data_IF_185870809779
#
_entry.id   IF_185870809779
#
_cell.length_a   1.000
_cell.length_b   1.000
_cell.length_c   1.000
_cell.angle_alpha   90.00
_cell.angle_beta   90.00
_cell.angle_gamma   90.00
#
_symmetry.space_group_name_H-M   'P 1'
#
loop_
_entity.id
_entity.type
_entity.pdbx_description
1 polymer ?
#
# COMPACT_ATOMS: atom_id res chain seq x y z
N UNK A 1 3.59 17.65 0.40
CA UNK A 1 3.60 16.36 -0.29
C UNK A 1 4.18 15.43 0.64
N UNK A 2 4.03 13.99 0.97
CA UNK A 2 4.34 13.85 1.95
C UNK A 2 5.79 12.74 1.32
N UNK A 3 6.56 12.83 2.33
CA UNK A 3 7.74 12.49 2.60
C UNK A 3 8.66 11.78 4.30
N UNK A 4 9.22 11.38 4.32
CA UNK A 4 10.33 11.20 6.17
C UNK A 4 10.54 12.67 6.32
N UNK A 5 10.50 13.74 5.39
CA UNK A 5 11.39 14.94 5.99
C UNK A 5 9.63 15.52 6.24
N UNK A 6 8.09 15.19 5.94
CA UNK A 6 6.82 15.84 6.22
C UNK A 6 5.86 14.75 6.34
N UNK A 7 5.75 14.14 7.52
CA UNK A 7 4.42 13.06 7.41
C UNK A 7 3.76 13.52 7.62
N UNK A 8 3.28 14.82 7.79
CA UNK A 8 1.71 15.94 8.08
C UNK A 8 0.60 15.21 7.35
N UNK A 9 1.08 14.84 6.06
CA UNK A 9 -0.10 14.41 5.07
C UNK A 9 -0.32 13.15 4.92
N UNK A 10 0.03 12.06 6.07
CA UNK A 10 -0.38 10.83 6.09
C UNK A 10 -1.59 10.68 6.97
N UNK A 11 -2.46 9.70 6.23
CA UNK A 11 -3.68 9.37 7.17
C UNK A 11 -3.88 8.74 8.36
N UNK A 12 -4.79 8.95 9.20
CA UNK A 12 -4.35 7.93 10.42
C UNK A 12 -4.70 6.37 9.87
N UNK A 13 -4.05 5.30 10.33
CA UNK A 13 -3.93 3.98 10.31
C UNK A 13 -4.87 3.34 10.01
N UNK A 14 -6.22 3.75 10.78
CA UNK A 14 -7.80 3.12 10.28
C UNK A 14 -7.65 3.61 8.67
N UNK A 15 -7.91 4.63 8.45
CA UNK A 15 -7.83 5.78 7.14
C UNK A 15 -6.98 4.95 6.06
N UNK A 16 -6.03 4.94 6.65
CA UNK A 16 -4.85 4.30 5.51
C UNK A 16 -5.46 2.95 5.09
N UNK A 17 -5.32 1.89 6.07
CA UNK A 17 -5.75 0.43 6.28
C UNK A 17 -6.88 0.47 5.09
N UNK A 18 -8.22 1.06 5.31
CA UNK A 18 -9.23 0.98 4.54
C UNK A 18 -8.65 1.93 2.70
N UNK A 19 -8.10 3.11 2.71
CA UNK A 19 -7.56 2.97 1.49
C UNK A 19 -6.54 2.06 0.68
N UNK A 20 -5.62 0.96 1.44
CA UNK A 20 -5.37 0.77 1.01
C UNK A 20 -5.91 -0.80 0.51
N UNK A 21 -7.20 -1.04 1.12
CA UNK A 21 -8.26 -2.35 0.83
C UNK A 21 -8.51 -1.78 -0.55
N UNK A 22 -9.15 -0.24 -0.33
CA UNK A 22 -9.66 0.18 -1.58
C UNK A 22 -8.86 -0.18 -3.12
N UNK A 23 -7.46 0.23 -3.03
CA UNK A 23 -6.74 -0.01 -4.17
C UNK A 23 -6.32 -1.50 -4.48
N UNK A 24 -5.85 -2.13 -3.53
CA UNK A 24 -5.88 -3.65 -3.74
C UNK A 24 -7.63 -4.17 -4.47
N UNK A 25 -8.59 -3.84 -4.13
CA UNK A 25 -9.80 -3.68 -4.81
C UNK A 25 -10.01 -3.47 -6.01
N UNK A 26 -9.23 -2.56 -6.55
CA UNK A 26 -9.20 -1.79 -7.62
C UNK A 26 -8.51 -2.71 -8.63
N UNK A 27 -7.29 -3.18 -8.47
CA UNK A 27 -6.62 -3.97 -8.90
C UNK A 27 -7.05 -5.45 -9.27
N UNK A 28 -7.76 -5.87 -8.20
CA UNK A 28 -8.39 -6.73 -8.82
C UNK A 28 -9.97 -7.01 -9.95
N UNK A 29 -10.46 -5.73 -9.60
CA UNK A 29 -11.38 -5.29 -10.79
C UNK A 29 -10.83 -4.70 -12.15
N UNK A 30 -9.72 -3.98 -12.21
CA UNK A 30 -8.68 -3.64 -13.15
C UNK A 30 -7.94 -4.83 -14.07
N UNK A 31 -7.84 -5.76 -13.36
CA UNK A 31 -6.79 -6.99 -13.38
C UNK A 31 -7.12 -8.60 -13.63
N UNK A 32 -7.36 -9.34 -14.30
CA UNK A 32 -7.71 -10.90 -14.37
C UNK A 32 -6.83 -11.81 -13.49
N UNK A 33 -7.72 -12.37 -12.80
CA UNK A 33 -6.66 -13.20 -11.97
C UNK A 33 -5.67 -14.02 -12.73
N UNK A 34 -5.53 -14.60 -14.18
CA UNK A 34 -3.96 -15.40 -14.53
C UNK A 34 -3.25 -14.16 -14.69
N UNK A 35 -3.43 -13.09 -14.47
CA UNK A 35 -2.38 -11.76 -14.64
C UNK A 35 -2.13 -10.87 -13.24
N UNK A 36 -2.75 -11.89 -12.26
CA UNK A 36 -2.54 -11.21 -10.85
C UNK A 36 -1.08 -10.70 -10.30
N UNK A 37 -0.15 -11.40 -11.47
CA UNK A 37 0.97 -11.03 -10.90
C UNK A 37 2.28 -9.60 -11.36
N UNK A 38 0.84 -8.94 -12.13
CA UNK A 38 1.16 -7.78 -12.47
C UNK A 38 0.02 -6.44 -11.91
N UNK A 39 -0.30 -6.73 -10.60
CA UNK A 39 -1.23 -6.10 -9.87
C UNK A 39 -0.12 -5.06 -9.12
N UNK A 40 -0.21 -3.88 -8.93
CA UNK A 40 0.66 -2.86 -8.06
C UNK A 40 0.63 -3.05 -6.82
N UNK A 41 -1.31 -3.49 -6.31
CA UNK A 41 -1.57 -3.21 -4.98
C UNK A 41 -1.76 -4.92 -4.75
N UNK A 42 -1.51 -5.54 -3.73
CA UNK A 42 -2.14 -6.66 -2.83
C UNK A 42 -2.41 -6.05 -1.24
N UNK A 43 -3.39 -7.17 -0.72
CA UNK A 43 -3.88 -6.87 0.30
C UNK A 43 -4.05 -8.38 0.85
N UNK A 44 -3.31 -8.30 2.49
CA UNK A 44 -3.76 -9.73 2.86
C UNK A 44 -4.12 -9.40 4.82
N UNK A 45 -5.11 -10.04 4.73
CA UNK A 45 -5.87 -9.38 5.65
C UNK A 45 -5.50 -10.87 7.02
N UNK A 46 -5.28 -11.98 6.34
CA UNK A 46 -4.33 -12.98 7.30
C UNK A 46 -3.00 -13.21 7.37
N UNK A 47 -2.45 -12.14 6.90
CA UNK A 47 -1.25 -12.12 6.52
C UNK A 47 -0.21 -13.05 8.42
N UNK A 48 -0.32 -12.59 9.19
CA UNK A 48 -0.53 -13.10 10.62
C UNK A 48 -1.69 -12.65 11.24
N UNK A 49 -1.47 -13.89 12.57
CA UNK A 49 -2.52 -14.13 13.47
C UNK A 49 -2.75 -12.73 13.92
N UNK A 50 -3.87 -11.67 13.59
CA UNK A 50 -4.13 -10.83 14.21
C UNK A 50 -3.49 -9.63 13.28
N UNK A 51 -2.60 -9.50 12.24
CA UNK A 51 -2.06 -8.91 11.51
C UNK A 51 -2.40 -8.86 10.18
N UNK A 52 -2.35 -7.98 9.92
CA UNK A 52 -2.44 -7.85 8.55
C UNK A 52 -1.37 -6.87 7.33
N UNK A 53 -1.45 -7.05 6.37
CA UNK A 53 -0.09 -6.77 5.21
C UNK A 53 -0.70 -6.19 3.85
N UNK A 54 -0.48 -4.56 3.91
CA UNK A 54 -0.66 -3.92 2.04
C UNK A 54 0.66 -4.21 1.72
N UNK A 55 0.78 -4.81 0.46
CA UNK A 55 1.97 -4.81 -0.61
C UNK A 55 1.86 -3.64 -1.95
N UNK A 56 2.68 -2.93 -2.05
CA UNK A 56 2.03 -1.94 -3.22
C UNK A 56 4.05 -2.61 -3.92
N UNK A 57 3.79 -2.72 -5.28
CA UNK A 57 5.20 -2.09 -5.69
C UNK A 57 4.60 -1.50 -7.51
N UNK A 58 5.57 -0.60 -8.15
CA UNK A 58 5.75 -0.58 -9.82
C UNK A 58 6.38 -1.48 -10.37
N UNK A 59 6.20 -2.76 -9.71
CA UNK A 59 6.85 -3.92 -10.58
C UNK A 59 8.38 -3.74 -11.59
N UNK A 60 9.29 -2.79 -10.91
CA UNK A 60 10.37 -2.64 -11.01
C UNK A 60 11.35 -2.26 -9.64
N UNK A 61 11.85 -1.29 -9.40
CA UNK A 61 12.42 -0.93 -8.42
C UNK A 61 12.14 -0.81 -7.32
N UNK A 62 11.34 -0.15 -7.10
CA UNK A 62 9.93 0.44 -6.01
C UNK A 62 9.04 -0.49 -5.18
N UNK A 63 9.16 -0.84 -4.26
CA UNK A 63 8.06 -1.77 -3.18
C UNK A 63 7.84 -0.77 -1.64
N UNK A 64 6.63 -1.46 -1.19
CA UNK A 64 6.16 -1.08 -0.10
C UNK A 64 5.70 -2.21 0.21
N UNK A 65 5.77 -2.67 1.96
CA UNK A 65 4.93 -3.38 2.67
C UNK A 65 4.11 -2.12 3.85
N UNK A 66 2.83 -2.27 3.86
CA UNK A 66 2.16 -1.66 5.41
C UNK A 66 1.96 -2.85 5.73
N UNK A 67 2.47 -3.02 7.32
CA UNK A 67 1.75 -3.65 8.51
C UNK A 67 1.00 -3.28 9.52
N UNK A 68 -0.60 -3.84 9.04
CA UNK A 68 -1.21 -3.19 10.66
C UNK A 68 -1.23 -4.10 11.62
N UNK A 69 -1.42 -3.89 12.86
CA UNK A 69 -1.23 -4.54 14.01
C UNK A 69 -2.09 -3.90 15.30
N UNK A 70 -2.45 -4.73 16.14
CA UNK A 70 -3.24 -4.37 17.72
C UNK A 70 -1.82 -3.32 18.06
N UNK A 71 -0.60 -3.27 17.83
CA UNK A 71 0.52 -2.80 18.62
C UNK A 71 0.57 -1.65 17.96
N UNK A 72 0.16 -0.92 16.62
CA UNK A 72 0.20 0.16 15.70
C UNK A 72 0.01 -0.13 14.06
N UNK A 73 0.54 0.78 13.27
CA UNK A 73 1.51 0.64 11.90
C UNK A 73 2.44 1.28 11.66
N UNK A 74 3.16 -0.45 10.94
CA UNK A 74 4.46 0.27 9.97
C UNK A 74 4.45 0.21 8.60
N UNK A 75 5.35 1.31 7.65
CA UNK A 75 5.33 1.24 6.69
C UNK A 75 6.49 1.28 6.28
N UNK A 76 7.14 0.11 5.32
CA UNK A 76 8.59 -0.16 5.11
C UNK A 76 8.58 0.33 4.00
N UNK A 77 9.21 1.01 2.83
CA UNK A 77 9.77 0.97 1.18
C UNK A 77 11.43 0.25 1.29
N UNK A 78 11.39 0.49 -0.34
CA UNK A 78 12.67 0.49 -1.05
C UNK A 78 12.69 0.90 -2.11
N UNK A 79 13.36 1.53 -2.80
CA UNK A 79 13.82 1.45 -4.05
C UNK A 79 15.44 1.46 -4.25
N UNK A 80 15.14 0.14 -5.00
CA UNK A 80 16.98 -0.16 -5.47
C UNK A 80 17.52 0.69 -6.37
N UNK A 81 17.07 0.74 -7.55
CA UNK A 81 17.86 2.08 -8.07
C UNK A 81 18.68 3.14 -7.65
N UNK A 82 18.46 3.46 -5.47
CA UNK A 82 19.04 4.48 -5.31
C UNK A 82 20.45 3.96 -4.70
N UNK A 83 20.40 2.53 -4.91
CA UNK A 83 21.59 1.85 -4.37
C UNK A 83 22.76 1.70 -5.35
N UNK A 84 23.61 2.07 -5.46
CA UNK A 84 24.52 1.89 -6.76
C UNK A 84 25.49 0.16 -5.84
N UNK A 85 25.91 -0.81 -6.51
CA UNK A 85 26.54 -1.56 -5.76
C UNK A 85 27.87 -0.91 -5.00
N UNK A 86 28.47 0.23 -4.68
CA UNK A 86 29.11 0.62 -4.17
C UNK A 86 28.25 1.76 -2.85
N UNK A 87 27.32 2.24 -3.00
CA UNK A 87 26.37 2.73 -1.95
C UNK A 87 25.74 1.55 -0.55
N UNK A 88 26.20 1.76 0.58
CA UNK A 88 25.36 0.82 1.38
C UNK A 88 23.70 1.62 1.97
N UNK A 89 23.33 0.55 1.84
CA UNK A 89 22.23 0.79 2.73
C UNK A 89 22.23 1.32 4.01
N UNK A 90 21.05 1.95 4.03
CA UNK A 90 21.01 2.20 5.69
C UNK A 90 20.46 0.72 6.42
N UNK A 91 21.54 0.99 7.48
CA UNK A 91 20.96 -0.10 8.69
C UNK A 91 19.75 -0.12 9.35
N UNK A 92 18.64 -0.83 8.88
CA UNK A 92 17.51 -0.93 9.24
C UNK A 92 17.62 -0.76 11.05
N UNK A 93 18.69 -1.02 11.84
CA UNK A 93 18.65 -0.14 13.30
C UNK A 93 18.36 1.02 13.27
N UNK A 94 19.17 1.68 11.95
CA UNK A 94 19.37 3.14 12.24
C UNK A 94 17.77 3.90 11.57
N UNK A 95 17.59 3.04 10.70
CA UNK A 95 15.69 3.29 10.22
C UNK A 95 14.80 3.48 11.51
N UNK A 96 15.07 2.18 12.41
CA UNK A 96 14.03 1.87 13.09
C UNK A 96 14.87 2.08 14.66
N UNK A 97 15.40 3.41 15.06
CA UNK A 97 15.92 3.59 16.30
C UNK A 97 14.59 4.55 16.47
N UNK A 98 14.42 4.31 18.32
CA UNK A 98 13.08 4.95 19.22
C UNK A 98 12.36 3.82 18.76
N UNK A 99 11.85 3.43 17.82
CA UNK A 99 10.82 2.53 17.16
C UNK A 99 10.43 1.68 18.53
N UNK A 100 9.39 1.00 18.96
CA UNK A 100 8.77 0.36 20.15
C UNK A 100 9.21 -0.93 19.94
N UNK A 101 9.49 -1.80 20.36
CA UNK A 101 9.63 -2.91 20.57
C UNK A 101 8.98 -3.89 19.68
N UNK A 102 7.53 -3.52 20.07
CA UNK A 102 6.57 -4.70 19.46
C UNK A 102 6.20 -4.54 17.85
N UNK A 103 6.48 -3.36 17.71
CA UNK A 103 6.50 -2.86 16.09
C UNK A 103 7.78 -3.33 15.22
N UNK A 104 9.34 -3.66 16.60
CA UNK A 104 10.19 -3.83 15.69
C UNK A 104 9.91 -5.50 15.17
N UNK A 105 9.30 -6.00 16.34
CA UNK A 105 8.96 -7.52 16.42
C UNK A 105 8.71 -7.90 14.33
N UNK A 106 7.62 -6.95 13.88
CA UNK A 106 6.77 -6.66 12.76
C UNK A 106 8.28 -6.55 12.01
N UNK A 107 9.12 -5.88 11.97
CA UNK A 107 10.17 -5.85 10.71
C UNK A 107 11.25 -6.66 10.54
N UNK A 108 11.19 -7.31 11.75
CA UNK A 108 11.89 -8.82 12.03
C UNK A 108 11.50 -10.05 10.82
N UNK A 109 10.40 -9.75 10.31
CA UNK A 109 9.62 -10.30 9.61
C UNK A 109 10.35 -10.95 8.31
N UNK A 110 10.34 -12.04 7.95
CA UNK A 110 10.76 -12.93 6.22
C UNK A 110 11.24 -11.62 5.57
N UNK A 111 9.34 -11.41 5.06
CA UNK A 111 9.10 -10.49 4.08
C UNK A 111 9.63 -9.20 4.07
N UNK A 112 9.79 -8.19 5.06
CA UNK A 112 10.44 -7.25 5.59
C UNK A 112 11.90 -7.47 5.04
N UNK A 113 12.77 -8.46 5.87
CA UNK A 113 14.23 -8.87 5.35
C UNK A 113 14.45 -8.59 4.11
N UNK A 114 13.83 -9.57 4.08
CA UNK A 114 14.12 -9.71 1.93
C UNK A 114 13.80 -8.38 1.15
N UNK A 115 12.74 -7.62 1.47
CA UNK A 115 12.61 -6.20 0.58
C UNK A 115 14.08 -5.08 1.05
N UNK A 116 14.54 -5.30 2.03
CA UNK A 116 15.55 -4.28 2.28
C UNK A 116 14.45 -3.01 2.58
N UNK A 117 15.02 -1.71 2.70
CA UNK A 117 14.83 -0.81 3.29
C UNK A 117 15.12 0.42 3.29
N UNK A 118 14.51 1.40 2.40
CA UNK A 118 15.10 2.77 2.56
C UNK A 118 14.99 3.93 3.00
N UNK A 119 13.57 3.40 3.70
CA UNK A 119 12.82 4.32 4.84
C UNK A 119 12.02 3.32 5.77
N UNK A 120 11.82 3.51 6.85
CA UNK A 120 10.80 3.25 7.76
C UNK A 120 9.89 4.12 7.92
N UNK A 121 8.49 4.04 8.26
CA UNK A 121 7.46 5.21 9.53
C UNK A 121 6.78 4.25 9.80
N UNK A 122 6.70 4.76 11.23
CA UNK A 122 5.54 3.65 12.31
C UNK A 122 4.79 4.95 12.90
N UNK A 123 3.73 4.47 13.67
CA UNK A 123 2.79 4.75 14.63
C UNK A 123 2.30 4.01 15.11
N UNK A 124 2.15 4.16 16.82
CA UNK A 124 1.87 3.30 17.89
C UNK A 124 0.15 3.73 18.53
N UNK A 125 -0.25 5.01 18.32
CA UNK A 125 -1.11 5.57 18.28
C UNK A 125 -2.31 5.79 17.16
N UNK A 126 -1.83 5.23 16.21
CA UNK A 126 -2.52 5.11 14.80
C UNK A 126 -2.67 6.36 14.46
N UNK A 127 -2.38 7.86 15.03
CA UNK A 127 -2.39 9.15 14.12
C UNK A 127 -0.90 9.49 14.59
N UNK A 128 -0.07 9.86 15.36
CA UNK A 128 1.20 10.10 15.29
C UNK A 128 1.96 9.19 14.74
N UNK A 129 2.65 10.34 13.20
CA UNK A 129 3.66 9.03 12.19
C UNK A 129 5.08 9.46 12.94
N UNK A 130 5.93 8.87 13.01
CA UNK A 130 7.93 9.03 13.43
C UNK A 130 8.37 8.27 12.48
N UNK A 131 9.69 8.72 12.39
CA UNK A 131 10.70 8.13 11.12
C UNK A 131 11.97 9.09 11.81
N UNK A 132 13.23 7.65 11.51
CA UNK A 132 14.09 8.33 11.29
C UNK A 132 15.09 8.68 9.28
N UNK A 133 14.23 10.14 9.25
CA UNK A 133 14.71 10.47 7.79
C UNK A 133 16.12 10.54 7.77
N UNK A 134 16.51 9.83 6.30
CA UNK A 134 17.75 10.24 6.17
C UNK A 134 17.79 11.51 5.46
N UNK A 135 19.26 11.94 5.27
CA UNK A 135 19.82 12.97 4.40
C UNK A 135 19.98 13.24 2.95
N UNK A 136 19.98 11.53 2.45
CA UNK A 136 19.99 11.54 1.21
C UNK A 136 18.16 11.05 1.04
N UNK A 137 18.08 11.34 -0.22
CA UNK A 137 17.04 10.75 -1.18
C UNK A 137 16.63 9.25 -0.75
N UNK A 138 15.38 8.77 -0.70
CA UNK A 138 14.96 7.29 0.10
C UNK A 138 13.99 6.91 -0.37
N UNK A 139 13.53 7.51 -1.18
CA UNK A 139 11.97 7.18 -2.25
C UNK A 139 10.50 7.53 -1.67
N UNK A 140 10.72 7.57 -0.43
CA UNK A 140 9.58 7.76 0.66
C UNK A 140 8.76 9.05 -0.41
N UNK A 141 9.36 9.89 -1.00
CA UNK A 141 8.07 10.91 -1.30
C UNK A 141 7.15 10.38 -2.45
N UNK A 142 7.95 9.57 -3.54
CA UNK A 142 6.85 8.67 -4.72
C UNK A 142 6.11 7.74 -3.86
N UNK A 143 6.62 6.56 -2.96
CA UNK A 143 5.80 5.55 -2.41
C UNK A 143 4.91 5.99 -1.35
N UNK A 144 4.90 7.08 -0.60
CA UNK A 144 4.07 7.58 0.72
C UNK A 144 3.32 8.68 -0.63
N UNK A 145 3.33 9.09 -1.67
CA UNK A 145 2.32 10.03 -2.45
C UNK A 145 1.40 8.98 -2.71
N UNK A 146 1.28 7.94 -3.10
CA UNK A 146 0.27 6.32 -3.29
C UNK A 146 -0.95 6.13 -2.49
N UNK A 147 -0.39 6.75 -1.11
CA UNK A 147 -0.91 6.27 0.03
C UNK A 147 -1.27 7.37 0.93
N UNK A 148 -1.77 8.66 0.36
CA UNK A 148 -2.00 9.59 1.06
C UNK A 148 -3.53 9.80 1.70
N UNK A 149 -4.05 9.03 1.37
CA UNK A 149 -5.66 8.68 1.54
C UNK A 149 -6.19 9.67 0.39
N UNK A 150 -5.84 10.26 -0.54
CA UNK A 150 -6.37 11.02 -1.23
C UNK A 150 -6.92 10.73 -2.73
N UNK A 151 -7.94 9.88 -3.20
CA UNK A 151 -8.21 8.99 -4.17
C UNK A 151 -8.06 9.75 -5.79
N UNK A 152 -7.85 11.15 -5.86
CA UNK A 152 -6.90 11.51 -7.12
C UNK A 152 -6.00 11.37 -7.12
N UNK A 153 -5.02 11.65 -6.06
CA UNK A 153 -3.31 10.76 -6.43
C UNK A 153 -3.58 10.17 -7.21
N UNK A 154 -4.26 9.07 -6.79
CA UNK A 154 -4.58 7.33 -7.41
C UNK A 154 -4.82 7.56 -8.89
N UNK A 155 -6.09 8.28 -8.96
CA UNK A 155 -6.34 8.48 -10.35
C UNK A 155 -5.25 8.96 -11.46
N UNK A 156 -4.47 10.59 -10.86
CA UNK A 156 -3.25 10.46 -11.58
C UNK A 156 -2.08 9.60 -11.89
N UNK A 157 -1.60 8.45 -10.67
CA UNK A 157 -0.88 7.57 -11.00
C UNK A 157 -1.05 6.42 -11.36
N UNK A 158 -2.62 6.09 -12.05
CA UNK A 158 -3.18 4.89 -12.44
C UNK A 158 -3.22 5.51 -13.82
N UNK A 159 -2.96 6.73 -14.49
CA UNK A 159 -2.80 7.16 -15.91
C UNK A 159 -1.64 6.14 -16.58
N UNK A 160 -0.34 6.29 -15.54
CA UNK A 160 0.69 5.12 -16.29
C UNK A 160 0.74 3.41 -16.54
N UNK A 161 -0.65 3.24 -15.51
CA UNK A 161 -0.72 1.83 -15.65
C UNK A 161 -1.84 1.38 -16.44
N UNK A 162 -2.75 2.12 -16.41
CA UNK A 162 -3.76 1.41 -17.08
C UNK A 162 -4.52 2.39 -18.28
N UNK A 163 -5.31 1.65 -18.98
CA UNK A 163 -5.41 2.37 -21.03
C UNK A 163 -6.53 2.87 -20.63
N UNK A 164 -7.41 3.54 -19.64
CA UNK A 164 -8.58 4.45 -19.52
C UNK A 164 -8.34 5.05 -18.58
N UNK A 165 -8.99 6.24 -18.45
CA UNK A 165 -9.05 7.38 -17.19
C UNK A 165 -9.83 6.97 -16.84
N UNK A 166 -9.12 6.32 -15.27
CA UNK A 166 -10.03 6.03 -13.78
C UNK A 166 -11.30 7.09 -13.55
N UNK A 167 -13.01 6.54 -13.22
CA UNK A 167 -13.68 7.86 -12.67
C UNK A 167 -13.24 7.99 -11.35
N UNK A 168 -12.71 9.42 -11.17
CA UNK A 168 -12.37 9.62 -10.11
C UNK A 168 -13.57 9.04 -8.40
N UNK A 169 -14.69 9.29 -8.54
CA UNK A 169 -15.92 9.17 -7.89
C UNK A 169 -15.74 7.45 -7.69
N UNK A 170 -15.57 6.42 -8.67
CA UNK A 170 -15.40 5.40 -8.47
C UNK A 170 -14.48 4.69 -7.46
N UNK A 171 -13.20 5.51 -7.96
CA UNK A 171 -12.28 5.24 -7.02
C UNK A 171 -12.40 5.68 -5.59
N UNK A 172 -12.97 6.76 -5.18
CA UNK A 172 -13.51 7.31 -3.73
C UNK A 172 -14.31 6.33 -3.22
N UNK A 173 -15.13 6.13 -3.92
CA UNK A 173 -16.71 4.45 -3.25
C UNK A 173 -15.42 3.73 -2.50
N UNK A 174 -14.79 2.98 -3.79
CA UNK A 174 -13.07 2.16 -2.90
C UNK A 174 -12.40 2.34 -1.79
N UNK A 175 -11.74 3.73 -1.98
CA UNK A 175 -11.04 4.19 -0.89
C UNK A 175 -11.86 4.53 -0.06
N UNK A 176 -13.25 4.68 0.37
CA UNK A 176 -14.41 4.69 1.40
C UNK A 176 -14.88 3.66 1.66
N UNK A 177 -14.31 2.44 1.05
CA UNK A 177 -15.04 1.00 1.37
C UNK A 177 -16.48 1.18 1.05
N UNK A 178 -16.25 1.55 0.54
CA UNK A 178 -18.31 1.12 0.02
C UNK A 178 -17.77 -0.26 -0.76
N UNK A 179 -19.35 -1.04 -0.89
CA UNK A 179 -19.63 -2.58 -1.10
C UNK A 179 -18.77 -1.96 -2.83
N UNK A 180 -18.00 -2.98 -3.39
CA UNK A 180 -18.64 -3.29 -4.54
C UNK A 180 -19.66 -3.85 -5.17
N UNK A 181 -20.70 -3.01 -6.20
CA UNK A 181 -21.64 -3.78 -7.14
C UNK A 181 -21.28 -3.94 -8.56
N UNK A 182 -21.98 -4.40 -9.50
CA UNK A 182 -21.69 -4.81 -10.48
C UNK A 182 -21.55 -3.32 -11.27
N UNK A 183 -22.22 -1.88 -11.25
CA UNK A 183 -22.17 -0.47 -11.63
C UNK A 183 -20.96 -0.26 -11.45
N UNK A 184 -20.60 -0.23 -10.19
CA UNK A 184 -19.29 0.23 -9.68
C UNK A 184 -17.81 -0.66 -10.57
N UNK A 185 -18.05 -1.63 -10.89
CA UNK A 185 -17.04 -2.62 -11.52
C UNK A 185 -17.04 -2.50 -13.15
N UNK A 186 -18.61 -1.80 -13.66
CA UNK A 186 -18.59 -1.44 -15.03
C UNK A 186 -18.21 -0.17 -15.54
N UNK A 187 -18.44 0.37 -14.18
CA UNK A 187 -18.13 1.92 -14.46
C UNK A 187 -16.51 2.12 -14.53
N UNK A 188 -15.41 1.71 -13.99
CA UNK A 188 -13.85 1.62 -13.51
C UNK A 188 -13.91 0.42 -14.81
N UNK A 189 -14.35 -0.44 -15.14
CA UNK A 189 -13.50 -1.55 -16.47
C UNK A 189 -14.72 -2.30 -16.96
N UNK A 190 -15.46 -1.55 -18.00
CA UNK A 190 -16.48 -1.92 -18.65
C UNK A 190 -16.47 -3.28 -19.45
N UNK A 191 -15.56 -3.89 -19.58
CA UNK A 191 -15.18 -5.16 -20.27
C UNK A 191 -14.78 -6.11 -19.10
N UNK A 192 -14.76 -6.01 -17.95
CA UNK A 192 -14.82 -6.97 -17.18
C UNK A 192 -15.88 -7.58 -16.39
N UNK A 193 -16.02 -9.22 -16.59
CA UNK A 193 -17.72 -9.33 -16.30
C UNK A 193 -17.36 -10.69 -15.37
N UNK A 194 -16.17 -11.15 -15.57
CA UNK A 194 -15.87 -12.63 -14.40
C UNK A 194 -16.36 -12.54 -13.04
N UNK A 195 -17.30 -12.32 -12.89
CA UNK A 195 -17.94 -11.54 -11.22
C UNK A 195 -17.59 -12.93 -10.25
N UNK A 196 -17.49 -14.10 -10.94
CA UNK A 196 -17.25 -14.81 -9.52
C UNK A 196 -15.78 -14.98 -9.40
N UNK A 197 -14.99 -14.72 -10.01
CA UNK A 197 -13.43 -14.27 -10.19
C UNK A 197 -13.27 -12.92 -9.01
N UNK A 198 -13.77 -11.68 -9.24
CA UNK A 198 -13.99 -10.65 -8.91
C UNK A 198 -14.21 -11.00 -7.47
N UNK A 199 -15.38 -11.40 -7.45
CA UNK A 199 -15.71 -11.79 -6.02
C UNK A 199 -15.03 -12.69 -5.14
N UNK A 200 -14.53 -13.51 -5.94
CA UNK A 200 -13.59 -14.61 -4.91
C UNK A 200 -12.23 -13.46 -4.45
N UNK A 201 -11.74 -12.36 -5.15
CA UNK A 201 -10.83 -11.72 -4.81
C UNK A 201 -10.79 -11.20 -3.64
N UNK A 202 -12.32 -10.20 -3.93
CA UNK A 202 -12.80 -9.15 -3.29
C UNK A 202 -12.82 -9.98 -1.59
N UNK A 203 -13.64 -11.28 -1.08
CA UNK A 203 -13.80 -12.07 -0.20
C UNK A 203 -11.92 -12.60 0.56
N UNK A 204 -11.21 -12.74 -0.85
CA UNK A 204 -9.86 -13.14 -0.32
C UNK A 204 -9.61 -12.23 0.46
N UNK A 205 -9.35 -10.85 0.31
CA UNK A 205 -8.46 -9.42 1.28
C UNK A 205 -9.84 -8.93 1.88
N UNK A 206 -10.77 -9.63 2.17
CA UNK A 206 -12.43 -9.01 3.16
C UNK A 206 -12.44 -7.45 2.53
N UNK A 207 -12.44 -7.24 1.38
CA UNK A 207 -13.03 -6.36 1.31
C UNK A 207 -15.05 -6.24 0.70
N UNK A 208 -15.86 -5.62 1.12
CA UNK A 208 -17.54 -5.79 1.15
C UNK A 208 -17.77 -5.52 -0.54
N UNK A 209 -18.63 -6.22 -0.90
CA UNK A 209 -19.55 -6.44 -2.35
C UNK A 209 -20.46 -7.48 -1.87
N UNK A 210 -21.21 -7.06 -3.16
CA UNK A 210 -22.66 -7.00 -3.62
C UNK A 210 -22.87 -7.70 -5.19
N UNK A 211 -21.89 -8.43 -4.98
CA UNK A 211 -21.29 -9.16 -6.49
C UNK A 211 -22.63 -10.67 -6.47
#
# INVERSE_FOLDING_TARGET
>A
MISTKDLSGLPNAERLKNFCKGLAALDIIMVEEEWSFIRHYTYNPAWRKGKEAFFATDGSDQSMIVLFAPEGCVINGVDSELYDWEEKLPRIEDLTDGMPPALQKLMSSREVKKMKSTFCVWTEDGTTWHCNPMDSEDASKDLLSTIDGNPLSYVEYGKWFYPADLPLEAVRQLADGVPVTKELVTALNPKRNEWEEIKAGLDKIGYPHEL
#
